data_IF_944802200649
#
_entry.id   IF_944802200649
#
_cell.length_a   1.000
_cell.length_b   1.000
_cell.length_c   1.000
_cell.angle_alpha   90.00
_cell.angle_beta   90.00
_cell.angle_gamma   90.00
#
_symmetry.space_group_name_H-M   'P 1'
#
loop_
_entity.id
_entity.type
_entity.pdbx_description
1 polymer ?
#
# COMPACT_ATOMS: atom_id res chain seq x y z
N UNK A 1 4.44 8.28 8.09
CA UNK A 1 6.15 8.24 8.16
C UNK A 1 6.36 6.97 8.48
N UNK A 2 5.67 5.69 8.73
CA UNK A 2 6.10 4.26 9.27
C UNK A 2 6.32 3.33 8.03
N UNK A 3 5.06 3.56 7.00
CA UNK A 3 5.08 3.42 5.68
C UNK A 3 6.02 4.21 4.89
N UNK A 4 6.51 5.13 4.86
CA UNK A 4 7.52 5.55 3.81
C UNK A 4 9.11 5.23 4.46
N UNK A 5 9.29 4.40 6.06
CA UNK A 5 10.36 4.23 5.95
C UNK A 5 10.57 2.75 5.43
N UNK A 6 9.38 2.35 5.50
CA UNK A 6 9.43 0.66 5.03
C UNK A 6 9.52 0.58 3.68
N UNK A 7 8.94 1.41 2.69
CA UNK A 7 9.02 1.50 1.25
C UNK A 7 10.62 1.89 1.19
N UNK A 8 11.22 2.82 2.02
CA UNK A 8 12.60 2.91 1.58
C UNK A 8 13.42 1.67 2.21
N UNK A 9 13.41 1.20 3.34
CA UNK A 9 14.20 -0.09 3.57
C UNK A 9 14.01 -1.30 2.29
N UNK A 10 12.54 -1.03 2.09
CA UNK A 10 12.08 -2.39 0.44
C UNK A 10 13.22 -2.07 -0.51
N UNK A 11 13.00 -0.64 -0.88
CA UNK A 11 14.22 0.14 -2.02
C UNK A 11 15.70 -0.02 -1.34
N UNK A 12 16.12 -0.59 -0.79
CA UNK A 12 17.10 -0.26 0.27
C UNK A 12 17.85 -2.09 -0.40
N UNK A 13 16.81 -2.69 -0.75
CA UNK A 13 17.12 -4.40 -0.36
C UNK A 13 17.19 -4.64 1.26
N UNK A 14 16.64 -4.06 1.73
CA UNK A 14 16.66 -4.29 3.70
C UNK A 14 15.61 -5.78 4.02
N UNK A 15 15.01 -5.87 3.25
CA UNK A 15 14.14 -7.41 3.38
C UNK A 15 14.37 -8.49 2.95
N UNK A 16 14.03 -9.52 3.40
CA UNK A 16 13.95 -10.81 2.35
C UNK A 16 12.94 -11.16 1.72
N UNK A 17 12.79 -12.36 1.22
CA UNK A 17 11.55 -12.54 0.48
C UNK A 17 10.55 -12.61 1.35
N UNK A 18 10.61 -13.24 2.03
CA UNK A 18 9.06 -12.94 2.99
C UNK A 18 8.40 -12.05 2.94
N UNK A 19 9.09 -11.10 2.99
CA UNK A 19 8.43 -9.28 3.18
C UNK A 19 8.20 -9.06 1.61
N UNK A 20 8.97 -9.85 0.58
CA UNK A 20 8.61 -9.06 -0.73
C UNK A 20 7.16 -10.47 -1.52
N UNK A 21 7.48 -11.58 -0.76
CA UNK A 21 6.54 -12.14 -0.81
C UNK A 21 4.87 -11.95 -0.61
N UNK A 22 4.79 -11.12 0.41
CA UNK A 22 3.83 -10.44 1.25
C UNK A 22 3.15 -10.19 0.26
N UNK A 23 1.70 -10.69 0.26
CA UNK A 23 0.25 -10.21 -0.27
C UNK A 23 -1.06 -10.07 0.46
N UNK A 24 -0.46 -8.43 0.84
CA UNK A 24 -2.07 -7.94 1.17
C UNK A 24 -2.85 -7.60 1.09
N UNK A 25 -4.39 -8.15 1.58
CA UNK A 25 -5.73 -8.74 1.07
C UNK A 25 -6.21 -7.38 1.26
N UNK A 26 -6.57 -6.63 0.56
CA UNK A 26 -7.35 -5.12 0.59
C UNK A 26 -8.28 -5.23 -0.44
N UNK A 27 -9.12 -4.13 -0.78
CA UNK A 27 -10.87 -4.03 -1.57
C UNK A 27 -10.22 -2.63 -2.07
N UNK A 28 -10.80 -2.78 -3.13
CA UNK A 28 -10.99 -1.63 -4.40
C UNK A 28 -12.65 -1.09 -4.72
N UNK A 29 -12.64 -0.56 -4.59
CA UNK A 29 -14.01 0.44 -5.32
C UNK A 29 -13.86 1.30 -6.39
N UNK A 30 -14.76 0.94 -7.08
CA UNK A 30 -14.43 1.80 -8.68
C UNK A 30 -14.61 3.21 -8.44
N UNK A 31 -14.28 4.03 -9.39
CA UNK A 31 -14.68 5.41 -9.76
C UNK A 31 -15.80 5.34 -10.40
N UNK A 32 -16.70 6.20 -10.33
CA UNK A 32 -17.71 6.47 -11.47
C UNK A 32 -18.16 7.93 -11.65
N UNK A 33 -17.47 9.12 -10.77
CA UNK A 33 -17.82 10.05 -11.12
C UNK A 33 -17.46 11.20 -12.28
N UNK A 34 -17.41 12.02 -11.88
CA UNK A 34 -16.68 13.41 -13.31
C UNK A 34 -15.25 13.82 -12.34
N UNK A 35 -14.22 13.46 -12.48
CA UNK A 35 -13.08 14.21 -12.02
C UNK A 35 -13.03 15.86 -11.37
N UNK A 36 -13.11 16.11 -10.43
CA UNK A 36 -12.80 17.66 -10.27
C UNK A 36 -11.65 17.87 -8.93
N UNK A 37 -11.40 19.20 -8.94
CA UNK A 37 -10.42 19.19 -8.04
C UNK A 37 -10.46 19.03 -6.14
N UNK A 38 -11.49 18.96 -5.93
CA UNK A 38 -11.74 18.25 -4.62
C UNK A 38 -12.68 16.85 -4.39
N UNK A 39 -12.34 16.18 -4.98
CA UNK A 39 -12.32 14.71 -5.21
C UNK A 39 -12.79 14.06 -3.41
N UNK A 40 -11.83 14.53 -2.93
CA UNK A 40 -11.68 13.91 -1.63
C UNK A 40 -12.77 14.31 -0.91
N UNK A 41 -13.97 15.42 -0.84
CA UNK A 41 -15.01 15.93 -0.29
C UNK A 41 -16.25 14.62 -0.72
N UNK A 42 -16.16 14.29 -1.36
CA UNK A 42 -17.32 13.79 -2.11
C UNK A 42 -16.95 11.70 -2.66
N UNK A 43 -15.97 11.31 -1.36
CA UNK A 43 -15.87 10.28 -1.95
C UNK A 43 -17.02 9.28 -2.08
N UNK A 44 -17.59 9.38 -1.36
CA UNK A 44 -19.23 8.61 -1.33
C UNK A 44 -20.34 8.53 -2.55
N UNK A 45 -20.17 9.58 -3.42
CA UNK A 45 -20.38 10.03 -4.46
C UNK A 45 -19.93 9.82 -5.59
N UNK A 46 -18.56 9.81 -5.95
CA UNK A 46 -17.80 9.42 -6.77
C UNK A 46 -16.82 8.08 -6.57
N UNK A 47 -17.62 7.23 -5.97
CA UNK A 47 -16.83 5.93 -5.83
C UNK A 47 -17.92 4.65 -5.73
N UNK A 48 -18.26 3.79 -5.81
CA UNK A 48 -19.22 2.96 -5.53
C UNK A 48 -18.29 1.94 -4.12
N UNK A 49 -18.74 2.95 -2.96
CA UNK A 49 -18.40 2.14 -1.67
C UNK A 49 -19.28 0.76 -1.39
N UNK A 50 -20.09 0.76 -1.75
CA UNK A 50 -20.69 -0.35 -1.57
C UNK A 50 -20.66 -1.78 -2.36
N UNK A 51 -20.29 -1.47 -3.33
CA UNK A 51 -19.64 -2.47 -4.22
C UNK A 51 -17.66 -2.84 -3.76
N UNK A 52 -17.27 -3.51 -3.45
CA UNK A 52 -15.84 -4.09 -2.98
C UNK A 52 -15.42 -4.77 -3.63
N UNK A 53 -14.30 -4.96 -4.41
CA UNK A 53 -13.86 -6.00 -4.69
C UNK A 53 -12.22 -6.43 -3.90
N UNK A 54 -12.04 -7.46 -3.38
CA UNK A 54 -10.96 -8.00 -2.73
C UNK A 54 -10.12 -8.10 -3.82
N UNK A 55 -8.93 -7.79 -3.94
CA UNK A 55 -8.08 -7.77 -4.27
C UNK A 55 -6.53 -8.26 -3.50
N UNK A 56 -5.79 -8.46 -4.09
CA UNK A 56 -4.08 -8.75 -3.55
C UNK A 56 -3.12 -7.93 -4.16
N UNK A 57 -2.38 -7.21 -3.23
CA UNK A 57 -1.64 -6.36 -3.80
C UNK A 57 0.01 -6.30 -2.75
N UNK A 58 1.33 -5.91 -3.04
CA UNK A 58 2.22 -6.60 -2.31
C UNK A 58 2.52 -5.02 -1.61
N UNK A 59 3.09 -5.19 -0.73
CA UNK A 59 3.55 -4.32 0.38
C UNK A 59 4.22 -2.58 -0.14
N UNK A 60 4.51 -2.69 -1.31
CA UNK A 60 5.32 -1.62 -1.66
C UNK A 60 4.21 -0.84 -2.05
N UNK A 61 3.16 -1.32 -2.70
CA UNK A 61 1.63 -0.82 -3.25
C UNK A 61 0.98 -0.02 -2.03
N UNK A 62 0.73 -0.97 -1.38
CA UNK A 62 0.18 -0.70 -0.07
C UNK A 62 0.90 0.77 0.51
N UNK A 63 2.18 0.76 0.48
CA UNK A 63 3.32 1.61 1.21
C UNK A 63 2.94 2.84 0.05
N UNK A 64 2.48 2.87 -0.97
CA UNK A 64 2.70 4.12 -1.75
C UNK A 64 1.39 4.72 -1.83
N UNK A 65 0.71 3.53 -1.25
CA UNK A 65 -1.07 4.57 -1.45
C UNK A 65 -1.20 5.43 -0.16
N UNK A 66 -0.20 5.30 0.66
CA UNK A 66 -0.32 6.43 2.28
C UNK A 66 0.60 7.32 1.61
N UNK A 67 1.39 7.50 1.27
CA UNK A 67 2.65 8.11 0.44
C UNK A 67 2.58 8.94 -0.50
N UNK A 68 1.41 8.65 -1.38
CA UNK A 68 1.21 9.27 -2.25
C UNK A 68 -0.38 9.82 -2.77
N UNK A 69 -0.72 9.90 -1.40
CA UNK A 69 -2.46 9.73 -1.18
C UNK A 69 -2.74 11.45 -1.40
N UNK A 70 -3.39 11.11 -1.98
CA UNK A 70 -4.44 12.37 -2.45
C UNK A 70 -5.48 12.63 -1.13
N UNK A 71 -5.91 11.70 -0.74
CA UNK A 71 -6.95 11.51 0.41
C UNK A 71 -6.57 10.14 1.63
N UNK A 72 -6.98 10.00 2.44
CA UNK A 72 -7.54 9.10 3.00
C UNK A 72 -8.30 9.42 4.33
N UNK A 73 -8.94 8.40 4.58
CA UNK A 73 -10.58 8.53 5.31
C UNK A 73 -10.50 7.59 6.28
N UNK A 74 -10.45 7.42 7.56
CA UNK A 74 -10.35 6.48 8.80
C UNK A 74 -11.70 6.11 8.39
N UNK A 75 -11.86 4.06 8.74
CA UNK A 75 -12.99 3.87 8.47
C UNK A 75 -13.33 3.52 9.89
N UNK A 76 -14.80 3.30 10.26
CA UNK A 76 -15.30 2.73 11.68
C UNK A 76 -16.41 1.79 11.31
N UNK A 77 -15.58 0.99 12.29
CA UNK A 77 -16.71 -0.95 12.63
C UNK A 77 -17.99 -0.18 13.07
N UNK A 78 -18.98 -1.04 13.04
CA UNK A 78 -20.21 -1.48 13.51
C UNK A 78 -20.00 -1.52 15.38
N UNK A 79 -19.29 -2.36 15.61
CA UNK A 79 -18.38 -2.31 17.28
C UNK A 79 -17.78 -0.74 17.51
N UNK A 80 -17.67 -0.03 16.85
CA UNK A 80 -16.69 1.43 17.38
C UNK A 80 -15.28 1.56 17.20
N UNK A 81 -14.92 0.07 16.68
CA UNK A 81 -13.57 0.75 16.43
C UNK A 81 -12.85 0.48 15.17
N UNK A 82 -11.81 1.09 14.71
CA UNK A 82 -11.10 1.18 13.65
C UNK A 82 -10.91 0.14 12.96
N UNK A 83 -11.39 -0.01 11.70
CA UNK A 83 -11.82 -1.16 10.90
C UNK A 83 -10.32 -0.92 9.76
N UNK A 84 -9.97 -0.02 9.44
CA UNK A 84 -9.21 0.73 8.33
C UNK A 84 -8.99 1.95 8.17
N UNK A 85 -8.29 2.11 6.70
CA UNK A 85 -8.51 3.39 5.76
C UNK A 85 -9.01 3.21 4.32
N UNK A 86 -9.65 3.93 4.40
CA UNK A 86 -9.75 4.48 2.31
C UNK A 86 -8.63 5.60 1.94
N UNK A 87 -8.23 4.80 1.02
CA UNK A 87 -6.96 5.82 0.43
C UNK A 87 -7.19 5.70 -0.59
N UNK A 88 -6.53 7.04 -1.51
CA UNK A 88 -6.09 6.93 -3.18
C UNK A 88 -5.00 7.93 -3.28
N UNK A 89 -4.32 7.34 -4.43
CA UNK A 89 -2.85 8.09 -4.54
C UNK A 89 -3.69 9.35 -5.59
N UNK A 90 -3.16 9.82 -6.05
CA UNK A 90 -2.74 10.60 -6.85
C UNK A 90 -2.59 9.57 -8.64
N UNK A 91 -2.03 9.06 -8.86
CA UNK A 91 -2.46 8.47 -9.78
C UNK A 91 -3.66 7.61 -10.12
N UNK A 92 -4.12 6.89 -9.07
CA UNK A 92 -4.90 5.93 -8.31
C UNK A 92 -6.54 6.45 -8.84
N UNK A 93 -6.61 7.79 -8.14
CA UNK A 93 -7.85 8.66 -7.60
C UNK A 93 -9.02 8.70 -9.05
N UNK A 94 -8.32 8.22 -10.37
CA UNK A 94 -9.83 8.61 -11.15
C UNK A 94 -10.14 7.00 -11.38
N UNK A 95 -9.83 6.04 -11.15
CA UNK A 95 -9.77 4.71 -11.24
C UNK A 95 -10.60 4.05 -10.15
N UNK A 96 -9.54 4.06 -8.68
CA UNK A 96 -9.47 3.14 -7.90
C UNK A 96 -9.61 3.96 -6.14
N UNK A 97 -10.49 3.28 -5.69
CA UNK A 97 -10.13 3.86 -3.68
C UNK A 97 -10.09 2.60 -3.52
N UNK A 98 -8.74 2.42 -2.52
CA UNK A 98 -8.62 1.44 -2.05
C UNK A 98 -9.13 1.26 -0.58
N UNK A 99 -9.82 0.29 0.11
CA UNK A 99 -9.63 0.03 1.48
C UNK A 99 -8.58 -0.68 1.89
N UNK A 100 -8.31 -0.32 2.78
CA UNK A 100 -6.92 -1.32 3.77
C UNK A 100 -7.20 -2.01 4.59
N UNK A 101 -7.20 -2.53 5.29
CA UNK A 101 -7.62 -3.04 7.01
C UNK A 101 -6.57 -2.66 7.49
N UNK A 102 -6.90 -2.45 8.90
CA UNK A 102 -6.13 -1.85 9.77
C UNK A 102 -5.50 -3.15 10.07
N UNK A 103 -5.56 -4.56 10.15
CA UNK A 103 -5.19 -5.65 10.55
C UNK A 103 -3.56 -5.67 9.43
N UNK A 104 -3.53 -5.57 7.97
CA UNK A 104 -2.91 -5.75 6.75
C UNK A 104 -1.87 -4.68 7.41
N UNK A 105 -2.04 -3.48 7.51
CA UNK A 105 -1.33 -2.10 7.99
C UNK A 105 -0.23 -2.62 9.18
N UNK A 106 -1.02 -3.03 9.99
CA UNK A 106 0.05 -3.60 11.58
C UNK A 106 0.67 -4.85 10.66
N UNK A 107 0.31 -5.75 10.31
CA UNK A 107 0.80 -6.83 9.88
C UNK A 107 2.41 -6.58 8.81
N UNK A 108 2.00 -5.36 7.44
CA UNK A 108 2.83 -5.00 6.84
C UNK A 108 4.43 -4.10 7.68
N UNK A 109 3.59 -3.70 9.02
CA UNK A 109 4.75 -3.02 9.64
C UNK A 109 5.08 -4.20 10.54
N UNK A 110 4.63 -4.91 11.34
CA UNK A 110 5.39 -6.14 12.15
C UNK A 110 6.42 -7.02 10.94
N UNK A 111 6.20 -7.17 9.87
CA UNK A 111 7.18 -7.84 8.82
C UNK A 111 8.11 -7.14 8.68
N UNK A 112 8.35 -5.43 8.50
CA UNK A 112 9.28 -4.76 8.60
C UNK A 112 10.15 -4.42 9.88
N UNK A 113 9.64 -5.05 10.79
CA UNK A 113 10.43 -4.80 12.44
C UNK A 113 11.02 -5.88 12.16
N UNK A 114 9.98 -7.30 12.17
CA UNK A 114 10.75 -8.58 12.29
C UNK A 114 11.47 -9.37 11.13
N UNK A 115 11.21 -8.99 9.86
CA UNK A 115 12.04 -9.36 8.66
C UNK A 115 13.26 -8.46 8.52
N UNK A 116 14.98 -9.14 8.67
CA UNK A 116 15.80 -8.79 8.58
C UNK A 116 16.58 -9.76 7.67
N UNK A 117 17.07 -9.48 6.60
CA UNK A 117 17.65 -10.83 5.60
C UNK A 117 18.98 -11.74 6.47
N UNK A 118 19.40 -12.72 6.42
CA UNK A 118 20.35 -13.36 6.71
C UNK A 118 21.60 -13.12 6.14
N UNK A 119 21.47 -12.94 4.85
CA UNK A 119 22.04 -12.69 3.78
C UNK A 119 21.85 -12.20 2.79
N UNK A 120 22.93 -10.96 2.59
CA UNK A 120 22.67 -9.94 1.25
C UNK A 120 24.10 -10.49 0.89
N UNK A 121 23.76 -10.19 -0.77
CA UNK A 121 24.70 -10.48 -1.87
C UNK A 121 24.54 -9.22 -2.65
N UNK A 122 25.09 -8.82 -3.24
CA UNK A 122 25.79 -7.56 -4.12
C UNK A 122 25.87 -8.31 -5.53
N UNK A 123 25.45 -7.72 -6.78
CA UNK A 123 25.62 -8.20 -8.11
C UNK A 123 25.70 -7.09 -8.71
N UNK A 124 26.18 -6.45 -9.79
CA UNK A 124 26.71 -6.03 -10.47
C UNK A 124 25.68 -6.26 -11.56
N UNK A 125 24.84 -5.06 -12.46
CA UNK A 125 24.20 -5.44 -13.77
C UNK A 125 24.46 -4.35 -14.97
N UNK A 126 25.27 -5.13 -15.80
CA UNK A 126 25.98 -4.20 -16.83
C UNK A 126 24.61 -4.01 -17.74
N UNK A 127 23.37 -4.29 -17.95
CA UNK A 127 22.16 -3.94 -18.67
C UNK A 127 21.51 -2.91 -17.41
N UNK A 128 21.66 -3.08 -16.73
CA UNK A 128 20.81 -2.11 -15.36
C UNK A 128 22.05 -0.96 -14.97
N UNK A 129 23.16 -1.01 -15.93
CA UNK A 129 24.33 -0.01 -15.29
C UNK A 129 24.27 -0.15 -13.55
N UNK A 130 23.54 -1.02 -12.88
CA UNK A 130 23.44 -0.85 -11.34
C UNK A 130 24.11 -1.98 -10.64
N UNK A 131 23.94 -1.72 -9.20
CA UNK A 131 24.10 -2.75 -8.45
C UNK A 131 22.44 -3.31 -7.62
N UNK A 132 22.28 -4.53 -8.38
CA UNK A 132 21.27 -5.51 -7.71
C UNK A 132 21.85 -6.01 -6.35
N UNK A 133 20.69 -5.89 -5.33
CA UNK A 133 20.66 -6.27 -4.02
C UNK A 133 20.07 -7.40 -3.88
N UNK A 134 20.90 -8.42 -3.65
CA UNK A 134 20.29 -10.05 -3.76
C UNK A 134 20.23 -10.16 -2.10
N UNK A 135 18.48 -10.52 -1.60
CA UNK A 135 18.12 -10.98 -0.36
C UNK A 135 17.71 -12.47 -0.46
N UNK A 136 18.30 -13.23 1.00
CA UNK A 136 17.43 -14.63 1.02
C UNK A 136 16.26 -14.66 1.34
#
# INVERSE_FOLDING_TARGET
MALFMVRRLAEAGRFSTKFKNHRAEIFRCAFNGKPHRLIYKDISELYELGIEQPIAKDAIFVCNQFIHANFTYAIRGEDRNWNGLYTSSDFEKRKWIYRIPLSEILKILELAVVDSPSRMRWRYDDQAEDWIVETD
#
